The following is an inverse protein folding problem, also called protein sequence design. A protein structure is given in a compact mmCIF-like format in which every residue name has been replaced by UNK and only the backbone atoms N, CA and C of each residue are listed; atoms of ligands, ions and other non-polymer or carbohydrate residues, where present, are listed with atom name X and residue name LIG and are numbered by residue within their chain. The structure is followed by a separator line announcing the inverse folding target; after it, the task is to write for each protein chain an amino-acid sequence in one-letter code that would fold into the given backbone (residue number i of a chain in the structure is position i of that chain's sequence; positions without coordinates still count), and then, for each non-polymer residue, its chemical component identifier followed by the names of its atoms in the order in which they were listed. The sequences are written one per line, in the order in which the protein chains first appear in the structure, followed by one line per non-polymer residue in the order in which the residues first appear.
data_IF_528375358229
#
_entry.id   IF_528375358229
#
_cell.length_a   1.000
_cell.length_b   1.000
_cell.length_c   1.000
_cell.angle_alpha   90.00
_cell.angle_beta   90.00
_cell.angle_gamma   90.00
#
_symmetry.space_group_name_H-M   'P 1'
#
loop_
_entity.id
_entity.type
_entity.pdbx_description
1 polymer ?
#
# COMPACT_ATOMS: atom_id res chain seq x y z
N UNK A 1 -13.64 21.91 73.48
CA UNK A 1 -14.68 22.43 72.85
C UNK A 1 -13.67 22.79 71.44
N UNK A 2 -13.27 22.53 70.69
CA UNK A 2 -13.55 21.75 69.98
C UNK A 2 -12.38 21.97 68.73
N UNK A 3 -11.10 20.88 68.34
CA UNK A 3 -10.32 21.14 67.12
C UNK A 3 -11.01 20.91 66.22
N UNK A 4 -11.62 21.49 65.09
CA UNK A 4 -12.60 21.25 63.95
C UNK A 4 -12.16 20.04 63.54
N UNK A 5 -13.10 18.90 62.73
CA UNK A 5 -12.29 17.65 61.80
C UNK A 5 -12.95 18.74 60.24
N UNK A 6 -11.87 18.51 59.84
CA UNK A 6 -11.69 19.00 58.22
C UNK A 6 -11.40 18.08 57.17
N UNK A 7 -11.82 17.01 57.51
CA UNK A 7 -11.42 15.30 56.64
C UNK A 7 -12.64 15.50 56.15
N UNK A 8 -12.70 16.03 54.86
CA UNK A 8 -13.78 15.62 53.69
C UNK A 8 -13.38 16.46 52.43
N UNK A 9 -14.18 15.91 51.32
CA UNK A 9 -13.57 17.09 49.62
C UNK A 9 -12.38 16.80 49.27
N UNK A 10 -11.57 16.05 49.30
CA UNK A 10 -10.81 15.95 48.12
C UNK A 10 -10.95 14.65 47.50
N UNK A 11 -11.62 13.91 47.54
CA UNK A 11 -11.73 12.64 46.45
C UNK A 11 -12.76 12.92 45.14
N UNK A 12 -13.84 13.89 44.93
CA UNK A 12 -14.91 14.36 44.01
C UNK A 12 -14.52 15.17 42.90
N UNK A 13 -13.44 15.91 43.15
CA UNK A 13 -13.29 16.48 42.09
C UNK A 13 -11.88 15.59 41.11
N UNK A 14 -11.46 14.81 41.80
CA UNK A 14 -10.34 14.01 40.54
C UNK A 14 -11.14 12.71 39.67
N UNK A 15 -12.30 12.53 40.19
CA UNK A 15 -13.29 11.56 39.04
C UNK A 15 -13.83 12.46 38.21
N UNK A 16 -14.04 14.04 38.10
CA UNK A 16 -14.61 14.64 37.36
C UNK A 16 -13.83 15.18 36.16
N UNK A 17 -12.64 15.42 36.61
CA UNK A 17 -11.02 15.75 35.67
C UNK A 17 -10.91 14.38 34.80
N UNK A 18 -11.32 13.30 35.57
CA UNK A 18 -10.79 11.85 34.80
C UNK A 18 -12.11 11.50 33.85
N UNK A 19 -13.35 11.92 34.86
CA UNK A 19 -14.34 11.56 33.47
C UNK A 19 -14.35 12.64 32.14
N UNK A 20 -13.49 14.13 32.64
CA UNK A 20 -13.75 14.40 31.22
C UNK A 20 -12.56 14.54 30.12
N UNK A 21 -11.57 13.65 30.72
CA UNK A 21 -10.24 13.66 30.11
C UNK A 21 -10.70 12.32 29.11
N UNK A 22 -11.85 11.17 29.71
CA UNK A 22 -12.12 9.44 29.48
C UNK A 22 -13.19 10.44 27.96
N UNK A 23 -14.12 11.66 28.35
CA UNK A 23 -15.02 12.06 27.39
C UNK A 23 -14.29 13.12 26.24
N UNK A 24 -13.15 13.36 26.24
CA UNK A 24 -12.35 14.07 25.33
C UNK A 24 -11.91 13.05 24.68
N UNK A 25 -11.21 11.87 25.46
CA UNK A 25 -10.33 11.24 24.55
C UNK A 25 -11.63 10.17 23.53
N UNK A 26 -12.51 9.72 23.93
CA UNK A 26 -13.32 9.27 23.29
C UNK A 26 -13.94 10.00 22.25
N UNK A 27 -14.03 11.28 22.02
CA UNK A 27 -14.19 12.40 21.25
C UNK A 27 -13.29 12.36 20.55
N UNK A 28 -11.87 12.74 20.43
CA UNK A 28 -10.62 12.62 19.94
C UNK A 28 -10.49 11.10 19.02
N UNK A 29 -10.90 9.80 19.36
CA UNK A 29 -11.26 8.65 18.91
C UNK A 29 -12.25 8.83 17.74
N UNK A 30 -13.48 9.05 18.08
CA UNK A 30 -14.71 9.27 17.27
C UNK A 30 -14.39 10.56 16.09
N UNK A 31 -13.49 11.45 16.26
CA UNK A 31 -13.15 12.15 14.65
C UNK A 31 -11.97 12.13 14.40
N UNK A 32 -11.42 11.20 15.07
CA UNK A 32 -10.20 10.03 14.02
C UNK A 32 -10.46 9.06 12.81
N UNK A 33 -11.43 8.55 13.47
CA UNK A 33 -12.42 7.36 12.46
C UNK A 33 -12.69 8.04 11.87
N UNK A 34 -13.26 9.33 11.41
CA UNK A 34 -14.40 10.48 10.67
C UNK A 34 -13.13 10.43 9.51
N UNK A 35 -11.80 10.93 10.49
CA UNK A 35 -10.96 11.11 9.09
C UNK A 35 -10.63 10.19 8.51
N UNK A 36 -9.76 9.24 8.78
CA UNK A 36 -9.71 7.76 8.51
C UNK A 36 -11.03 7.04 7.19
N UNK A 37 -12.32 7.47 7.76
CA UNK A 37 -13.16 6.93 6.70
C UNK A 37 -13.27 8.01 5.31
N UNK A 38 -13.39 9.19 5.61
CA UNK A 38 -12.99 10.53 4.58
C UNK A 38 -11.33 9.57 3.41
N UNK A 39 -10.52 9.86 4.05
CA UNK A 39 -8.88 9.57 3.49
C UNK A 39 -9.34 7.79 2.37
N UNK A 40 -9.82 6.77 3.34
CA UNK A 40 -10.09 5.38 2.59
C UNK A 40 -11.37 5.68 1.94
N UNK A 41 -12.30 6.53 1.93
CA UNK A 41 -13.23 6.92 0.88
C UNK A 41 -12.64 7.16 -0.74
N UNK A 42 -11.61 8.25 -0.34
CA UNK A 42 -10.85 8.59 -1.76
C UNK A 42 -9.87 7.31 -2.18
N UNK A 43 -9.50 6.47 -0.98
CA UNK A 43 -8.39 5.66 -2.00
C UNK A 43 -9.40 4.31 -2.60
N UNK A 44 -10.51 4.02 -1.84
CA UNK A 44 -11.58 2.91 -1.48
C UNK A 44 -12.59 3.07 -2.45
N UNK A 45 -13.08 3.78 -3.57
CA UNK A 45 -14.19 4.80 -4.26
C UNK A 45 -14.92 5.04 -3.23
N UNK A 46 -15.14 4.29 -2.59
CA UNK A 46 -16.52 4.43 -1.94
C UNK A 46 -16.47 4.32 -0.54
N UNK A 47 -17.43 5.28 0.38
CA UNK A 47 -17.34 5.39 2.06
C UNK A 47 -17.94 3.86 2.57
N UNK A 48 -18.44 3.14 1.58
CA UNK A 48 -19.13 1.83 1.87
C UNK A 48 -17.88 0.96 1.80
N UNK A 49 -17.09 1.26 1.22
CA UNK A 49 -16.01 0.26 1.09
C UNK A 49 -15.02 0.81 2.14
N UNK A 50 -14.51 2.09 2.65
CA UNK A 50 -13.94 2.48 3.27
C UNK A 50 -14.10 1.90 5.05
N UNK A 51 -16.07 1.89 5.49
CA UNK A 51 -16.19 1.29 6.56
C UNK A 51 -16.22 0.30 6.32
N UNK A 52 -16.33 -0.89 5.71
CA UNK A 52 -15.99 -1.93 5.90
C UNK A 52 -14.19 -2.31 5.51
N UNK A 53 -13.62 -1.71 5.31
CA UNK A 53 -12.41 -1.88 5.65
C UNK A 53 -11.57 -1.30 6.97
N UNK A 54 -12.27 -0.53 7.52
CA UNK A 54 -12.09 -0.03 9.01
C UNK A 54 -12.52 -1.28 9.95
N UNK A 55 -13.68 -1.31 9.74
CA UNK A 55 -14.34 -2.61 10.50
C UNK A 55 -13.52 -3.95 9.91
N UNK A 56 -13.21 -4.08 9.14
CA UNK A 56 -12.34 -5.83 9.39
C UNK A 56 -11.06 -5.09 10.00
N UNK A 57 -10.60 -4.36 10.12
CA UNK A 57 -9.00 -3.92 10.71
C UNK A 57 -9.61 -4.00 12.24
N UNK A 58 -10.60 -3.71 12.63
CA UNK A 58 -10.76 -3.88 14.08
C UNK A 58 -11.02 -5.29 15.02
N UNK A 59 -11.97 -5.89 13.56
CA UNK A 59 -12.46 -7.54 13.47
C UNK A 59 -11.90 -8.28 12.80
N UNK A 60 -10.86 -9.15 12.15
CA UNK A 60 -10.53 -9.49 11.64
C UNK A 60 -11.24 -11.22 11.62
N UNK A 61 -11.55 -11.44 10.38
CA UNK A 61 -11.50 -13.03 10.16
C UNK A 61 -13.91 -12.88 10.37
N UNK A 62 -14.19 -11.15 9.93
CA UNK A 62 -15.82 -11.45 10.12
C UNK A 62 -16.77 -12.14 8.78
N UNK A 63 -17.53 -12.11 9.11
CA UNK A 63 -18.52 -12.65 8.13
C UNK A 63 -19.46 -11.39 7.44
N UNK A 64 -20.22 -11.98 6.14
CA UNK A 64 -20.40 -10.65 5.64
C UNK A 64 -21.90 -10.45 6.79
N UNK A 65 -22.51 -11.28 7.26
CA UNK A 65 -23.65 -10.48 8.41
C UNK A 65 -22.86 -10.30 9.66
N UNK A 66 -22.17 -10.36 10.20
CA UNK A 66 -20.99 -9.63 11.00
C UNK A 66 -20.95 -8.20 10.27
N UNK A 67 -19.93 -7.82 9.77
CA UNK A 67 -19.79 -6.69 8.92
C UNK A 67 -20.93 -6.19 8.56
N UNK A 68 -21.90 -6.43 8.21
CA UNK A 68 -23.64 -5.49 7.93
C UNK A 68 -24.14 -5.19 9.54
N UNK A 69 -23.94 -5.95 10.76
CA UNK A 69 -24.51 -5.68 11.66
C UNK A 69 -23.42 -4.81 12.49
N UNK A 70 -21.90 -5.05 12.03
CA UNK A 70 -20.83 -3.99 13.10
C UNK A 70 -20.84 -2.72 12.30
N UNK A 71 -21.66 -2.70 10.96
CA UNK A 71 -21.27 -1.21 9.82
C UNK A 71 -22.35 -0.56 9.63
N UNK A 72 -23.22 -0.53 10.17
CA UNK A 72 -24.96 -0.86 10.11
C UNK A 72 -25.17 -0.35 8.46
N UNK A 73 -24.82 -1.23 8.06
CA UNK A 73 -24.65 -1.06 5.88
C UNK A 73 -26.17 -2.70 5.62
N UNK A 74 -26.18 -2.51 4.59
CA UNK A 74 -27.43 -3.03 4.49
C UNK A 74 -26.85 -4.63 3.63
N UNK A 75 -27.10 -5.69 4.39
CA UNK A 75 -26.12 -6.61 4.19
C UNK A 75 -26.02 -7.04 2.17
N UNK A 76 -27.18 -6.99 1.47
CA UNK A 76 -26.70 -7.09 0.09
C UNK A 76 -25.63 -6.50 -0.28
N UNK A 77 -25.56 -4.66 -0.03
CA UNK A 77 -24.27 -3.96 -0.02
C UNK A 77 -23.02 -4.59 0.72
N UNK A 78 -22.85 -4.73 1.39
CA UNK A 78 -21.78 -5.46 2.13
C UNK A 78 -21.21 -5.97 1.32
N UNK A 79 -21.85 -7.49 0.81
CA UNK A 79 -22.00 -8.76 -0.28
C UNK A 79 -21.38 -8.26 -1.40
N UNK A 80 -21.66 -7.02 -2.02
CA UNK A 80 -21.47 -6.36 -3.50
C UNK A 80 -20.19 -5.69 -2.81
N UNK A 81 -19.87 -5.35 -1.81
CA UNK A 81 -18.44 -4.34 -1.60
C UNK A 81 -17.33 -5.20 -1.65
N UNK A 82 -17.65 -6.11 -0.65
CA UNK A 82 -16.75 -7.52 -0.24
C UNK A 82 -16.41 -8.09 -1.45
N UNK A 83 -17.27 -8.08 -2.97
CA UNK A 83 -17.23 -8.83 -3.90
C UNK A 83 -15.53 -8.24 -4.44
N UNK A 84 -16.06 -6.47 -5.08
CA UNK A 84 -15.29 -5.66 -5.15
C UNK A 84 -13.84 -5.58 -4.53
N UNK A 85 -13.84 -5.40 -3.72
CA UNK A 85 -12.38 -5.42 -2.51
C UNK A 85 -12.01 -6.65 -2.55
N UNK A 86 -12.57 -7.99 -2.90
CA UNK A 86 -11.77 -9.17 -2.76
C UNK A 86 -10.92 -9.65 -4.29
N UNK A 87 -11.77 -8.92 -5.33
CA UNK A 87 -11.60 -8.64 -6.74
C UNK A 87 -9.94 -7.98 -7.03
N UNK A 88 -9.89 -6.81 -6.17
CA UNK A 88 -8.80 -5.59 -5.99
C UNK A 88 -7.82 -5.90 -5.05
N UNK A 89 -8.32 -7.39 -4.02
CA UNK A 89 -7.07 -7.82 -3.53
C UNK A 89 -6.89 -7.50 -2.39
N UNK A 90 -7.73 -6.63 -2.09
CA UNK A 90 -8.07 -5.74 -0.48
C UNK A 90 -8.35 -6.46 0.08
N UNK A 91 -9.47 -7.12 0.18
CA UNK A 91 -9.50 -7.74 1.14
C UNK A 91 -10.07 -9.80 0.53
N UNK A 92 -8.98 -10.42 1.50
CA UNK A 92 -8.83 -11.74 1.49
C UNK A 92 -10.33 -12.74 2.01
N UNK A 93 -10.87 -13.56 1.30
CA UNK A 93 -11.59 -14.75 2.01
C UNK A 93 -11.66 -15.78 1.98
N UNK A 94 -11.94 -16.18 3.26
CA UNK A 94 -11.66 -17.86 3.49
C UNK A 94 -12.84 -18.59 4.24
N UNK A 95 -12.98 -19.86 3.58
CA UNK A 95 -13.64 -20.85 4.35
C UNK A 95 -13.36 -21.31 5.51
N UNK A 96 -14.91 -20.43 6.26
CA UNK A 96 -14.48 -20.98 8.16
C UNK A 96 -14.73 -22.70 8.29
N UNK A 97 -13.27 -23.36 9.25
CA UNK A 97 -13.86 -24.77 9.51
C UNK A 97 -14.67 -24.68 10.21
N UNK A 98 -15.52 -25.17 9.99
CA UNK A 98 -16.68 -25.77 10.85
C UNK A 98 -17.05 -27.17 10.73
N UNK A 99 -16.72 -27.54 11.90
CA UNK A 99 -17.05 -29.23 12.39
C UNK A 99 -18.80 -29.53 12.07
N UNK A 100 -19.49 -28.21 11.80
CA UNK A 100 -20.45 -28.82 11.72
C UNK A 100 -21.53 -29.13 10.41
N UNK A 101 -22.98 -29.52 10.59
CA UNK A 101 -22.85 -30.12 9.33
C UNK A 101 -24.31 -29.11 8.30
N UNK A 102 -23.07 -27.90 8.31
CA UNK A 102 -23.74 -26.57 8.01
C UNK A 102 -23.00 -26.29 6.90
N UNK A 103 -23.51 -24.98 6.01
CA UNK A 103 -22.76 -24.16 5.01
C UNK A 103 -22.17 -23.71 5.89
N UNK A 104 -20.55 -23.36 5.50
CA UNK A 104 -19.40 -22.79 6.14
C UNK A 104 -19.50 -21.41 5.83
N UNK A 105 -19.79 -20.18 6.23
CA UNK A 105 -19.71 -19.03 6.09
C UNK A 105 -18.18 -18.39 5.41
N UNK A 106 -18.30 -17.34 4.67
CA UNK A 106 -17.36 -16.77 4.17
C UNK A 106 -16.24 -15.89 5.01
N UNK A 107 -15.54 -15.84 5.53
CA UNK A 107 -14.91 -14.75 6.53
C UNK A 107 -14.15 -13.81 5.24
N UNK A 108 -13.66 -12.83 6.23
CA UNK A 108 -13.09 -12.20 5.12
C UNK A 108 -12.13 -10.94 6.41
N UNK A 109 -11.31 -10.88 5.50
CA UNK A 109 -9.92 -10.11 6.08
C UNK A 109 -8.73 -9.18 5.42
N UNK A 110 -9.05 -7.95 6.33
CA UNK A 110 -8.34 -6.83 4.98
C UNK A 110 -7.12 -7.15 5.12
N UNK A 111 -6.57 -6.70 3.77
CA UNK A 111 -4.40 -6.12 3.98
C UNK A 111 -4.35 -5.25 4.84
N UNK A 112 -3.04 -5.11 5.12
CA UNK A 112 -2.19 -4.07 6.04
C UNK A 112 -2.71 -2.82 5.05
N UNK A 113 -2.74 -1.53 6.04
CA UNK A 113 -2.69 0.05 5.31
C UNK A 113 -1.25 0.03 4.30
N UNK A 114 -0.03 -0.64 4.85
CA UNK A 114 0.92 -0.79 3.85
C UNK A 114 0.59 -1.56 2.75
N UNK A 115 0.23 -2.39 2.84
CA UNK A 115 -0.09 -2.91 1.33
C UNK A 115 -1.05 -2.44 0.53
N UNK A 116 -2.53 -1.83 1.27
CA UNK A 116 -2.93 -0.82 0.62
C UNK A 116 -2.13 -0.01 -0.46
N UNK A 117 -1.38 0.86 0.22
CA UNK A 117 -0.82 1.80 -0.39
C UNK A 117 -0.05 1.29 -1.24
N UNK A 118 0.69 0.23 -1.38
CA UNK A 118 1.46 -0.33 -2.42
C UNK A 118 0.74 -0.89 -3.29
N UNK A 119 -0.59 -1.48 -3.37
CA UNK A 119 -1.28 -1.86 -4.37
C UNK A 119 -1.87 -0.25 -5.46
N UNK A 120 -2.40 0.66 -4.50
CA UNK A 120 -2.15 2.29 -5.55
C UNK A 120 -1.59 2.13 -5.75
N UNK A 121 0.11 2.42 -5.36
CA UNK A 121 0.75 3.10 -6.25
C UNK A 121 1.21 2.20 -7.12
N UNK A 122 1.08 0.75 -7.09
CA UNK A 122 1.33 -0.02 -8.52
C UNK A 122 0.42 0.34 -9.65
N UNK A 123 -1.26 0.69 -9.83
CA UNK A 123 -1.80 1.06 -10.50
C UNK A 123 -1.52 2.59 -10.98
N UNK A 124 -1.26 3.32 -10.25
CA UNK A 124 -0.92 4.09 -10.69
C UNK A 124 0.50 4.51 -11.52
N UNK A 125 1.64 3.60 -11.34
CA UNK A 125 2.89 3.66 -12.32
C UNK A 125 2.38 2.80 -13.22
N UNK A 126 1.94 1.27 -13.46
CA UNK A 126 0.32 1.23 -14.69
C UNK A 126 0.04 2.16 -15.93
N UNK A 127 -1.21 3.08 -15.29
CA UNK A 127 -1.59 4.19 -15.95
C UNK A 127 -0.41 4.94 -16.53
N UNK A 128 0.32 5.28 -15.69
CA UNK A 128 1.55 6.25 -15.84
C UNK A 128 2.10 5.49 -17.33
N UNK A 129 2.54 4.28 -16.80
CA UNK A 129 3.48 3.49 -17.88
C UNK A 129 2.32 3.75 -19.22
N UNK A 130 1.56 3.26 -19.07
CA UNK A 130 0.63 3.41 -20.52
C UNK A 130 0.48 4.48 -20.85
N UNK A 131 0.44 5.62 -20.09
CA UNK A 131 0.55 6.99 -20.97
C UNK A 131 1.63 7.20 -21.90
N UNK A 132 3.18 6.38 -20.44
CA UNK A 132 4.14 6.92 -21.82
C UNK A 132 4.59 6.47 -22.55
N UNK A 133 4.23 4.92 -22.57
CA UNK A 133 4.51 4.18 -24.11
C UNK A 133 3.04 5.29 -25.15
N UNK A 134 2.40 5.45 -24.98
CA UNK A 134 0.95 5.64 -25.51
C UNK A 134 1.69 6.71 -26.28
N UNK A 135 2.04 8.07 -25.41
CA UNK A 135 3.06 9.34 -26.05
C UNK A 135 4.25 9.10 -27.01
N UNK A 136 4.85 8.06 -26.25
CA UNK A 136 5.83 7.41 -27.36
C UNK A 136 5.69 7.12 -29.15
N UNK A 137 4.44 6.71 -28.95
CA UNK A 137 3.93 6.09 -30.16
C UNK A 137 2.92 6.98 -31.10
N UNK A 138 2.99 7.87 -30.29
CA UNK A 138 2.10 8.90 -30.73
C UNK A 138 3.18 10.45 -31.25
N UNK A 139 4.20 10.90 -30.53
CA UNK A 139 4.83 11.56 -30.92
C UNK A 139 6.40 11.36 -31.81
N UNK A 140 6.37 10.07 -32.17
CA UNK A 140 7.22 9.55 -32.88
C UNK A 140 6.77 9.44 -34.38
N UNK A 141 6.31 10.36 -35.13
CA UNK A 141 6.95 10.11 -36.45
C UNK A 141 8.26 10.09 -36.48
N UNK A 142 9.17 9.16 -36.79
CA UNK A 142 10.64 8.85 -36.82
C UNK A 142 10.29 7.48 -36.67
N UNK A 143 10.58 6.36 -38.49
CA UNK A 143 11.04 5.48 -38.36
C UNK A 143 12.02 4.75 -37.10
N UNK A 144 11.73 3.91 -36.17
CA UNK A 144 12.46 3.22 -35.75
C UNK A 144 12.13 2.12 -34.90
N UNK A 145 12.30 0.69 -35.32
CA UNK A 145 11.99 -0.99 -35.32
C UNK A 145 12.00 -0.98 -33.89
N UNK A 146 11.10 -1.39 -32.90
CA UNK A 146 11.15 -1.97 -31.77
C UNK A 146 12.14 -2.50 -31.24
N UNK A 147 12.86 -1.97 -30.97
CA UNK A 147 14.08 -2.37 -29.54
C UNK A 147 13.45 -3.00 -28.81
N UNK A 148 13.66 -4.31 -28.83
CA UNK A 148 12.61 -4.83 -27.32
C UNK A 148 13.74 -4.90 -26.44
N UNK A 149 14.90 -4.54 -26.31
CA UNK A 149 16.51 -4.26 -25.63
C UNK A 149 15.67 -3.88 -23.95
N UNK A 150 16.07 -4.81 -23.15
CA UNK A 150 15.70 -4.42 -21.63
C UNK A 150 16.61 -3.21 -21.54
N UNK A 151 15.77 -2.45 -20.71
CA UNK A 151 16.36 -1.07 -19.80
C UNK A 151 17.08 -1.55 -18.49
N UNK A 152 18.57 -1.61 -18.39
CA UNK A 152 19.00 -1.88 -17.23
C UNK A 152 19.14 -0.14 -16.76
N UNK A 153 18.61 -0.25 -15.69
CA UNK A 153 18.55 1.21 -14.52
C UNK A 153 19.72 0.70 -13.75
N UNK A 154 20.75 1.54 -13.44
CA UNK A 154 22.04 1.84 -12.55
C UNK A 154 21.61 2.50 -11.40
N UNK A 155 21.72 2.22 -9.93
CA UNK A 155 21.57 2.98 -9.02
C UNK A 155 23.19 3.36 -8.51
N UNK A 156 23.35 4.71 -8.58
CA UNK A 156 25.32 4.79 -8.31
C UNK A 156 24.33 5.46 -6.75
N UNK A 157 24.66 4.34 -5.54
CA UNK A 157 24.75 4.63 -4.39
C UNK A 157 25.71 6.32 -3.83
N UNK A 158 24.60 7.23 -3.95
CA UNK A 158 25.69 8.60 -3.53
C UNK A 158 26.25 8.46 -1.89
N UNK A 159 28.19 7.47 -2.23
CA UNK A 159 28.53 7.44 -0.95
C UNK A 159 29.71 6.97 -2.03
N UNK A 160 31.17 7.52 -1.92
CA UNK A 160 32.83 7.54 -2.09
C UNK A 160 32.68 7.88 -3.59
N UNK A 161 33.91 8.80 -4.30
CA UNK A 161 35.29 9.47 -2.98
C UNK A 161 35.69 10.58 -4.14
N UNK A 162 35.88 11.25 -3.85
CA UNK A 162 36.26 12.72 -4.42
C UNK A 162 38.04 11.98 -4.99
N UNK A 163 37.62 11.63 -6.57
CA UNK A 163 39.56 11.42 -6.83
C UNK A 163 39.60 11.83 -8.37
N UNK A 164 40.55 13.49 -8.23
CA UNK A 164 41.22 14.29 -8.95
C UNK A 164 42.44 13.03 -9.83
N UNK A 165 42.26 13.07 -11.22
CA UNK A 165 43.45 12.84 -11.99
C UNK A 165 42.94 13.21 -13.67
N UNK A 166 44.13 14.14 -13.84
CA UNK A 166 44.68 14.92 -15.42
C UNK A 166 45.13 13.74 -16.24
N UNK A 167 44.50 14.24 -17.22
CA UNK A 167 45.61 13.85 -18.68
C UNK A 167 45.93 12.80 -19.38
N UNK A 168 46.07 12.51 -20.55
CA UNK A 168 46.86 12.32 -21.74
C UNK A 168 46.42 12.18 -22.77
N UNK A 169 46.65 13.23 -23.75
CA UNK A 169 46.64 12.84 -24.91
C UNK A 169 47.47 12.44 -25.56
N UNK A 170 47.69 11.66 -26.40
CA UNK A 170 48.95 11.35 -27.29
C UNK A 170 48.59 10.36 -28.71
N UNK A 171 48.59 10.99 -29.38
CA UNK A 171 48.50 10.35 -31.04
C UNK A 171 49.63 9.21 -31.33
N UNK A 172 48.69 8.86 -32.64
CA UNK A 172 49.46 8.27 -33.48
C UNK A 172 50.99 7.26 -33.74
N UNK A 173 50.23 5.94 -34.21
CA UNK A 173 51.39 5.58 -35.27
C UNK A 173 51.20 4.38 -36.21
N UNK A 174 51.21 4.63 -37.60
CA UNK A 174 50.75 3.54 -38.61
C UNK A 174 51.47 2.41 -38.60
N UNK A 175 51.10 1.21 -38.83
CA UNK A 175 51.62 0.37 -40.26
C UNK A 175 52.17 -0.56 -39.02
N UNK A 176 52.47 -1.82 -39.56
CA UNK A 176 52.71 -3.28 -39.93
C UNK A 176 52.38 -4.18 -40.61
N UNK A 177 52.18 -4.81 -41.46
CA UNK A 177 51.69 -5.76 -42.39
C UNK A 177 52.67 -6.71 -41.93
N UNK A 178 52.27 -8.03 -41.93
CA UNK A 178 53.20 -9.12 -42.28
C UNK A 178 51.97 -10.41 -41.73
N UNK A 179 52.31 -11.67 -43.04
CA UNK A 179 51.81 -12.54 -43.44
C UNK A 179 52.17 -13.83 -42.33
N UNK A 180 51.23 -14.90 -42.42
CA UNK A 180 51.95 -16.09 -42.58
C UNK A 180 51.40 -17.01 -41.49
N UNK A 181 51.01 -18.45 -41.81
CA UNK A 181 50.80 -19.01 -41.91
C UNK A 181 50.48 -20.48 -41.20
N UNK A 182 49.15 -20.84 -41.38
CA UNK A 182 49.09 -22.61 -41.19
C UNK A 182 48.99 -22.88 -39.75
N UNK A 183 48.00 -23.89 -39.59
CA UNK A 183 47.36 -25.04 -40.29
C UNK A 183 46.23 -25.90 -39.33
N UNK A 184 45.43 -26.98 -39.88
CA UNK A 184 44.47 -27.71 -39.96
C UNK A 184 42.77 -27.45 -39.42
N UNK A 185 42.34 -27.94 -40.44
CA UNK A 185 41.16 -28.90 -40.65
C UNK A 185 41.73 -30.11 -41.18
N UNK A 186 40.60 -30.69 -40.35
CA UNK A 186 40.04 -32.40 -40.64
C UNK A 186 39.52 -32.71 -41.98
N UNK A 187 39.95 -33.62 -42.74
CA UNK A 187 39.15 -34.91 -43.36
C UNK A 187 40.04 -35.51 -44.87
#
# INVERSE_FOLDING_TARGET
MSADDNDHDELEDTDDVRDRIEQEADRAVEQFDEGIVDLLAWVLDTETRARIYVHLRQQPESTSEEIAEGTGLYPSTVREALAALTEEEIVTRQKRESDGAGNNPYEYSAISPSDLVNTIVGDIQSELNTVFNLDDHIGGETTLEPDNEPVTISVEDANDDATDADASEATGDDGDESEDGNDDADV
#
